data_IF_637657224587
#
_entry.id   IF_637657224587
#
_cell.length_a   1.000
_cell.length_b   1.000
_cell.length_c   1.000
_cell.angle_alpha   90.00
_cell.angle_beta   90.00
_cell.angle_gamma   90.00
#
_symmetry.space_group_name_H-M   'P 1'
#
loop_
_entity.id
_entity.type
_entity.pdbx_description
1 polymer ?
#
# COMPACT_ATOMS: atom_id res chain seq x y z
N UNK A 1 -6.71 -45.83 29.72
CA UNK A 1 -7.02 -45.23 28.29
C UNK A 1 -5.64 -44.29 28.12
N UNK A 2 -4.82 -44.59 28.09
CA UNK A 2 -3.70 -43.34 27.98
C UNK A 2 -3.67 -42.95 25.92
N UNK A 3 -4.05 -41.42 25.82
CA UNK A 3 -4.13 -41.01 24.31
C UNK A 3 -3.54 -39.61 24.68
N UNK A 4 -1.89 -39.15 24.58
CA UNK A 4 -1.31 -39.33 23.44
C UNK A 4 -1.53 -38.18 22.67
N UNK A 5 -0.01 -37.23 23.23
CA UNK A 5 -1.01 -35.95 22.34
C UNK A 5 -0.23 -35.65 21.10
N UNK A 6 -0.54 -34.91 20.01
CA UNK A 6 -0.57 -34.51 19.09
C UNK A 6 0.50 -33.30 18.68
N UNK A 7 1.95 -33.66 19.23
CA UNK A 7 2.66 -32.23 18.15
C UNK A 7 2.77 -32.14 17.01
N UNK A 8 2.37 -31.43 16.36
CA UNK A 8 2.11 -30.98 15.19
C UNK A 8 3.17 -29.75 14.41
N UNK A 9 4.09 -30.64 14.22
CA UNK A 9 5.55 -29.63 13.19
C UNK A 9 5.42 -29.25 11.95
N UNK A 10 5.95 -29.37 11.09
CA UNK A 10 5.98 -28.67 9.72
C UNK A 10 5.42 -27.42 9.70
N UNK A 11 6.61 -26.46 8.68
CA UNK A 11 7.80 -26.47 8.08
C UNK A 11 8.37 -25.44 7.62
N UNK A 12 9.66 -25.22 7.50
CA UNK A 12 10.50 -24.19 7.00
C UNK A 12 10.62 -23.98 5.71
N UNK A 13 10.07 -23.22 4.99
CA UNK A 13 9.92 -22.92 3.64
C UNK A 13 11.41 -21.86 3.26
N UNK A 14 12.30 -22.18 3.19
CA UNK A 14 13.70 -21.85 2.42
C UNK A 14 13.41 -21.37 1.08
N UNK A 15 12.97 -19.90 0.93
CA UNK A 15 12.95 -19.71 -0.76
C UNK A 15 14.36 -19.46 -0.62
N UNK A 16 15.46 -20.00 -1.46
CA UNK A 16 16.59 -19.92 -1.72
C UNK A 16 16.48 -20.02 -3.63
N UNK A 17 16.32 -18.84 -4.21
CA UNK A 17 17.29 -18.52 -5.80
C UNK A 17 17.32 -19.74 -6.62
N UNK A 18 16.90 -19.15 -7.83
CA UNK A 18 16.94 -19.84 -9.02
C UNK A 18 17.17 -18.62 -10.09
N UNK A 19 18.28 -18.47 -10.87
CA UNK A 19 18.20 -17.43 -11.44
C UNK A 19 17.86 -18.71 -12.90
N UNK A 20 17.00 -18.12 -13.68
CA UNK A 20 17.86 -18.50 -15.31
C UNK A 20 17.25 -16.97 -16.13
N UNK A 21 17.84 -16.09 -16.63
CA UNK A 21 18.58 -15.97 -18.23
C UNK A 21 17.45 -15.72 -18.73
N UNK A 22 17.60 -14.81 -19.88
CA UNK A 22 16.95 -14.34 -20.96
C UNK A 22 17.81 -13.28 -21.44
N UNK A 23 18.54 -13.78 -21.79
CA UNK A 23 19.97 -13.12 -23.27
C UNK A 23 19.09 -13.16 -24.47
N UNK A 24 18.73 -11.71 -25.14
CA UNK A 24 19.47 -11.89 -26.09
C UNK A 24 20.13 -10.34 -26.40
N UNK A 25 21.08 -10.62 -27.42
CA UNK A 25 22.30 -9.61 -27.44
C UNK A 25 21.29 -9.45 -29.10
N UNK A 26 21.47 -7.81 -29.49
CA UNK A 26 21.57 -7.54 -30.38
C UNK A 26 22.65 -6.12 -30.25
N UNK A 27 24.44 -6.12 -31.11
CA UNK A 27 24.91 -4.62 -30.88
C UNK A 27 24.50 -3.51 -31.52
N UNK A 28 25.28 -2.53 -30.01
CA UNK A 28 24.95 -0.76 -30.95
C UNK A 28 25.32 -0.03 -29.88
N UNK A 29 26.41 0.13 -29.68
CA UNK A 29 26.98 1.88 -29.20
C UNK A 29 26.87 2.33 -28.03
N UNK A 30 28.25 2.04 -27.36
CA UNK A 30 27.94 2.79 -26.23
C UNK A 30 28.52 4.20 -26.07
N UNK A 31 27.78 5.12 -25.97
CA UNK A 31 27.58 6.45 -25.04
C UNK A 31 26.08 6.92 -24.70
N UNK A 32 25.92 6.47 -23.15
CA UNK A 32 24.64 6.93 -22.57
C UNK A 32 24.87 6.72 -20.74
N UNK A 33 25.99 6.13 -20.37
CA UNK A 33 25.78 5.61 -19.15
C UNK A 33 26.29 7.15 -17.63
N UNK A 34 25.99 8.46 -18.07
CA UNK A 34 26.08 8.68 -16.89
C UNK A 34 24.53 9.50 -16.65
N UNK A 35 23.60 9.13 -17.79
CA UNK A 35 22.70 10.17 -17.20
C UNK A 35 21.49 9.25 -16.98
N UNK A 36 21.47 7.88 -16.50
CA UNK A 36 20.92 6.88 -16.20
C UNK A 36 21.00 6.91 -14.47
N UNK A 37 21.68 6.94 -14.12
CA UNK A 37 22.46 7.23 -12.62
C UNK A 37 21.28 8.37 -11.84
N UNK A 38 21.20 9.64 -12.80
CA UNK A 38 20.46 10.46 -12.09
C UNK A 38 18.94 10.42 -12.15
N UNK A 39 18.21 9.79 -13.00
CA UNK A 39 17.05 9.80 -13.56
C UNK A 39 16.09 8.63 -12.27
N UNK A 40 17.06 7.84 -11.97
CA UNK A 40 16.88 6.74 -11.04
C UNK A 40 16.45 7.41 -9.67
N UNK A 41 17.03 8.51 -8.87
CA UNK A 41 16.96 8.95 -8.05
C UNK A 41 15.90 10.32 -7.73
N UNK A 42 14.98 10.75 -8.66
CA UNK A 42 13.58 11.28 -9.00
C UNK A 42 12.76 10.62 -9.32
N UNK A 43 12.34 9.17 -9.40
CA UNK A 43 11.48 8.25 -9.28
C UNK A 43 11.06 7.60 -7.90
N UNK A 44 11.92 7.87 -6.74
CA UNK A 44 11.52 7.41 -5.55
C UNK A 44 10.80 8.84 -4.94
N UNK A 45 9.30 8.71 -5.74
CA UNK A 45 8.26 9.90 -5.71
C UNK A 45 8.46 10.16 -3.95
N UNK A 46 8.28 11.08 -3.39
CA UNK A 46 8.57 11.22 -2.43
C UNK A 46 6.63 10.81 -2.15
N UNK A 47 6.30 9.11 -1.87
CA UNK A 47 4.85 8.86 -1.31
C UNK A 47 5.35 9.42 0.01
N UNK A 48 4.81 10.88 0.33
CA UNK A 48 4.88 10.51 1.71
C UNK A 48 4.04 10.09 2.70
N UNK A 49 5.07 9.05 3.90
CA UNK A 49 4.40 7.84 3.82
C UNK A 49 2.59 8.18 5.07
N UNK A 50 1.61 7.73 4.37
CA UNK A 50 0.29 8.16 4.43
C UNK A 50 -0.35 7.71 5.70
N UNK A 51 -0.37 9.08 6.35
CA UNK A 51 -0.91 8.84 7.78
C UNK A 51 -2.11 9.86 8.06
N UNK A 52 -2.68 9.21 9.03
CA UNK A 52 -4.26 9.46 9.44
C UNK A 52 -4.51 10.86 9.74
N UNK A 53 -5.07 12.17 9.35
CA UNK A 53 -5.53 12.61 9.38
C UNK A 53 -5.71 13.09 11.00
N UNK A 54 -6.36 12.74 11.54
CA UNK A 54 -6.95 12.71 13.05
C UNK A 54 -5.85 12.33 13.88
N UNK A 55 -5.25 11.32 13.87
CA UNK A 55 -4.01 10.83 15.06
C UNK A 55 -2.60 10.42 14.71
N UNK A 56 -2.45 10.95 13.33
CA UNK A 56 -0.91 10.82 12.23
C UNK A 56 -0.52 9.51 12.91
N UNK A 57 -1.10 8.62 13.06
CA UNK A 57 -0.74 7.16 12.98
C UNK A 57 -0.15 6.80 11.76
N UNK A 58 0.81 6.06 11.41
CA UNK A 58 1.13 5.08 9.95
C UNK A 58 0.27 4.46 9.32
N UNK A 59 -0.79 4.72 8.23
CA UNK A 59 -1.76 4.04 8.02
C UNK A 59 -1.60 2.97 6.46
N UNK A 60 -0.27 3.46 5.89
CA UNK A 60 0.31 2.61 5.08
C UNK A 60 -0.51 1.74 3.88
N UNK A 61 -0.38 1.08 3.28
CA UNK A 61 -2.27 0.27 2.41
C UNK A 61 -3.20 0.52 2.91
N UNK A 62 -3.16 0.08 4.45
CA UNK A 62 -4.41 0.10 4.71
C UNK A 62 -5.05 1.13 5.45
N UNK A 63 -5.03 2.67 4.64
CA UNK A 63 -5.39 3.78 4.71
C UNK A 63 -7.06 4.08 4.56
N UNK A 64 -7.90 4.27 5.24
CA UNK A 64 -9.38 4.41 4.64
C UNK A 64 -9.87 6.08 4.29
N UNK A 65 -9.82 6.51 2.52
CA UNK A 65 -10.03 7.67 2.21
C UNK A 65 -12.21 7.96 2.81
N UNK A 66 -11.87 8.97 3.64
CA UNK A 66 -13.60 9.71 3.88
C UNK A 66 -13.31 10.36 2.60
N UNK A 67 -15.19 10.81 2.69
CA UNK A 67 -15.14 11.32 1.47
C UNK A 67 -15.20 13.01 1.58
N UNK A 68 -14.53 13.14 2.70
CA UNK A 68 -14.34 14.52 2.33
C UNK A 68 -12.73 14.65 2.25
N UNK A 69 -12.26 14.06 1.70
CA UNK A 69 -11.01 13.87 0.91
C UNK A 69 -9.96 13.17 1.87
N UNK A 70 -10.36 13.11 3.31
CA UNK A 70 -9.13 12.79 4.12
C UNK A 70 -8.75 11.47 4.03
N UNK A 71 -7.55 10.85 4.45
CA UNK A 71 -7.35 9.18 5.06
C UNK A 71 -6.98 9.29 6.24
N UNK A 72 -7.62 7.93 6.77
CA UNK A 72 -7.62 7.76 8.15
C UNK A 72 -7.20 6.38 8.29
N UNK A 73 -6.72 6.29 9.85
CA UNK A 73 -6.85 4.46 10.10
C UNK A 73 -8.01 3.58 10.68
N UNK A 74 -8.01 2.31 10.24
CA UNK A 74 -9.38 1.75 11.17
C UNK A 74 -10.21 2.28 12.20
N UNK A 75 -9.84 3.06 13.30
CA UNK A 75 -10.03 3.56 14.52
C UNK A 75 -11.30 4.68 13.80
N UNK A 76 -10.78 6.09 13.09
CA UNK A 76 -11.23 7.25 12.52
C UNK A 76 -11.47 7.07 11.42
N UNK A 77 -11.65 6.39 10.36
CA UNK A 77 -12.60 6.15 9.52
C UNK A 77 -13.68 6.72 9.16
N UNK A 78 -14.65 6.63 10.42
CA UNK A 78 -15.99 6.96 10.61
C UNK A 78 -16.18 8.10 10.76
N UNK A 79 -17.39 8.60 9.90
CA UNK A 79 -17.34 10.46 10.10
C UNK A 79 -17.74 10.68 11.73
N UNK A 80 -18.37 10.23 12.53
CA UNK A 80 -18.79 10.59 13.64
C UNK A 80 -16.78 10.80 14.75
N UNK A 81 -15.52 10.17 14.04
CA UNK A 81 -14.48 9.94 14.98
C UNK A 81 -13.76 11.20 14.68
N UNK A 82 -14.57 12.31 13.47
CA UNK A 82 -13.31 13.63 13.21
C UNK A 82 -14.35 14.20 12.61
N UNK A 83 -13.56 15.68 12.49
CA UNK A 83 -15.13 16.71 12.17
C UNK A 83 -15.26 16.87 10.45
N UNK A 84 -15.61 15.95 9.96
CA UNK A 84 -16.29 15.45 8.48
C UNK A 84 -17.23 16.76 8.21
N UNK A 85 -16.53 17.30 7.06
CA UNK A 85 -16.96 18.56 6.11
C UNK A 85 -18.35 17.90 5.48
N UNK A 86 -18.50 17.00 5.42
CA UNK A 86 -18.72 16.07 4.40
C UNK A 86 -20.28 15.82 4.55
N UNK A 87 -21.22 16.55 3.70
CA UNK A 87 -23.07 16.49 3.74
C UNK A 87 -23.24 15.08 3.34
N UNK A 88 -23.57 14.22 4.36
CA UNK A 88 -23.97 12.81 3.97
C UNK A 88 -25.52 13.15 4.00
N UNK A 89 -26.56 13.88 4.25
CA UNK A 89 -27.54 14.12 4.28
C UNK A 89 -28.04 14.63 2.73
N UNK A 90 -27.25 15.46 1.82
CA UNK A 90 -27.77 16.03 0.73
C UNK A 90 -27.28 15.11 0.07
N UNK A 91 -26.13 14.61 -0.09
CA UNK A 91 -25.59 13.52 -1.02
C UNK A 91 -26.64 12.34 -1.28
N UNK A 92 -27.24 11.79 -0.01
CA UNK A 92 -28.22 10.69 0.06
C UNK A 92 -29.51 10.53 -0.73
N UNK A 93 -29.74 12.36 -0.10
CA UNK A 93 -31.37 12.87 -1.00
C UNK A 93 -31.39 12.53 -2.61
N UNK A 94 -29.69 13.13 -2.99
CA UNK A 94 -29.24 13.39 -4.73
C UNK A 94 -29.67 11.89 -4.68
N UNK A 95 -28.84 10.76 -4.32
CA UNK A 95 -29.04 9.22 -4.71
C UNK A 95 -29.74 8.80 -5.48
N UNK A 96 -31.15 9.14 -4.24
CA UNK A 96 -32.48 8.61 -4.22
C UNK A 96 -33.41 9.48 -5.19
N UNK A 97 -32.99 11.02 -5.40
CA UNK A 97 -33.88 11.44 -6.42
C UNK A 97 -33.83 11.14 -7.87
N UNK A 98 -32.99 9.96 -8.19
CA UNK A 98 -32.47 9.15 -9.54
C UNK A 98 -33.43 8.54 -10.03
#
# INVERSE_FOLDING_TARGET
MQGLGHASSKDVIRRSSSSDESELALAGATVASADLASQISLVKSKEGLKKCTSCRKRVGLTGFSCKCGDLFCTVHHYSDKHNCLFDYRNAGQNAIAK
#
